data_IF_358500921018
#
_entry.id   IF_358500921018
#
_cell.length_a   1.000
_cell.length_b   1.000
_cell.length_c   1.000
_cell.angle_alpha   90.00
_cell.angle_beta   90.00
_cell.angle_gamma   90.00
#
_symmetry.space_group_name_H-M   'P 1'
#
loop_
_entity.id
_entity.type
_entity.pdbx_description
1 polymer ?
#
# COMPACT_ATOMS: atom_id res chain seq x y z
N UNK A 1 -36.94 -51.19 30.94
CA UNK A 1 -37.25 -51.06 29.39
C UNK A 1 -37.84 -50.28 28.84
N UNK A 2 -37.06 -48.79 28.19
CA UNK A 2 -37.89 -48.19 27.04
C UNK A 2 -36.79 -47.11 26.46
N UNK A 3 -36.40 -47.80 25.43
CA UNK A 3 -35.88 -47.50 24.51
C UNK A 3 -36.74 -46.31 24.15
N UNK A 4 -36.00 -45.07 23.18
CA UNK A 4 -36.53 -44.67 22.66
C UNK A 4 -35.72 -43.09 22.12
N UNK A 5 -35.08 -42.95 20.82
CA UNK A 5 -34.64 -41.56 19.72
C UNK A 5 -34.11 -40.51 20.30
N UNK A 6 -33.09 -40.95 19.91
CA UNK A 6 -32.33 -39.05 19.50
C UNK A 6 -32.83 -38.77 18.47
N UNK A 7 -32.48 -37.43 18.43
CA UNK A 7 -32.98 -36.69 16.82
C UNK A 7 -32.13 -35.78 16.86
N UNK A 8 -30.76 -35.94 16.09
CA UNK A 8 -30.41 -35.13 16.02
C UNK A 8 -30.29 -33.86 14.75
N UNK A 9 -31.07 -32.79 15.28
CA UNK A 9 -30.83 -31.80 14.12
C UNK A 9 -29.28 -31.41 13.82
N UNK A 10 -29.61 -31.80 12.17
CA UNK A 10 -28.32 -31.80 11.46
C UNK A 10 -28.66 -30.35 10.98
N UNK A 11 -28.04 -29.10 11.77
CA UNK A 11 -28.36 -27.44 11.29
C UNK A 11 -27.34 -27.60 10.07
N UNK A 12 -27.72 -28.07 9.03
CA UNK A 12 -27.30 -27.59 7.70
C UNK A 12 -26.85 -25.86 7.62
N UNK A 13 -25.51 -25.85 7.78
CA UNK A 13 -25.41 -24.41 7.66
C UNK A 13 -24.92 -23.96 6.17
N UNK A 14 -25.81 -23.46 6.08
CA UNK A 14 -25.88 -22.88 4.16
C UNK A 14 -25.12 -21.62 4.51
N UNK A 15 -23.46 -22.25 4.27
CA UNK A 15 -22.35 -20.96 4.03
C UNK A 15 -21.98 -21.66 2.82
N UNK A 16 -22.16 -20.52 1.61
CA UNK A 16 -21.94 -20.56 0.63
C UNK A 16 -22.64 -19.76 -0.21
N UNK A 17 -22.00 -18.51 -0.24
CA UNK A 17 -22.18 -17.23 -1.35
C UNK A 17 -21.69 -17.65 -2.56
N UNK A 18 -22.83 -18.05 -3.36
CA UNK A 18 -22.79 -18.56 -4.84
C UNK A 18 -23.39 -17.28 -5.46
N UNK A 19 -22.38 -16.55 -5.88
CA UNK A 19 -22.89 -15.68 -6.56
C UNK A 19 -23.27 -16.58 -8.48
N UNK A 20 -24.24 -17.80 -8.10
CA UNK A 20 -24.67 -18.30 -9.12
C UNK A 20 -25.64 -17.46 -10.39
N UNK A 21 -25.12 -17.61 -11.29
CA UNK A 21 -25.55 -16.55 -12.64
C UNK A 21 -26.28 -15.12 -12.44
N UNK A 22 -25.98 -14.33 -10.82
CA UNK A 22 -26.15 -12.90 -11.21
C UNK A 22 -26.14 -11.90 -12.22
N UNK A 23 -24.77 -12.18 -12.89
CA UNK A 23 -25.00 -11.07 -14.52
C UNK A 23 -25.10 -11.56 -15.77
N UNK A 24 -25.32 -13.27 -15.71
CA UNK A 24 -26.24 -13.97 -16.36
C UNK A 24 -27.43 -13.76 -16.77
N UNK A 25 -27.86 -13.77 -15.49
CA UNK A 25 -29.59 -13.61 -15.05
C UNK A 25 -29.81 -12.12 -15.81
N UNK A 26 -29.10 -10.90 -15.24
CA UNK A 26 -29.39 -9.52 -15.49
C UNK A 26 -29.44 -9.66 -16.76
N UNK A 27 -28.25 -10.12 -17.67
CA UNK A 27 -28.65 -10.01 -19.43
C UNK A 27 -29.28 -10.56 -19.52
N UNK A 28 -29.78 -11.89 -19.23
CA UNK A 28 -30.95 -12.73 -19.89
C UNK A 28 -32.45 -12.07 -19.73
N UNK A 29 -32.67 -10.85 -18.39
CA UNK A 29 -33.53 -10.72 -18.27
C UNK A 29 -33.89 -9.41 -18.93
N UNK A 30 -32.84 -8.77 -19.49
CA UNK A 30 -32.57 -6.99 -20.11
C UNK A 30 -33.03 -8.07 -21.74
N UNK A 31 -32.47 -8.86 -21.96
CA UNK A 31 -31.72 -9.37 -23.89
C UNK A 31 -33.37 -9.58 -23.78
N UNK A 32 -34.04 -10.30 -23.15
CA UNK A 32 -35.87 -11.19 -22.88
C UNK A 32 -36.65 -9.50 -23.00
N UNK A 33 -36.78 -8.92 -22.40
CA UNK A 33 -37.42 -7.78 -22.46
C UNK A 33 -37.80 -6.61 -23.51
N UNK A 34 -36.91 -7.39 -24.58
CA UNK A 34 -37.28 -5.93 -25.62
C UNK A 34 -36.65 -4.40 -25.66
N UNK A 35 -36.26 -3.91 -24.62
CA UNK A 35 -36.03 -2.58 -24.00
C UNK A 35 -35.07 -2.02 -24.50
N UNK A 36 -35.80 -1.14 -25.20
CA UNK A 36 -35.22 0.00 -26.30
C UNK A 36 -34.27 0.68 -25.38
N UNK A 37 -33.88 0.48 -24.69
CA UNK A 37 -33.13 1.14 -23.26
C UNK A 37 -31.74 0.67 -22.47
N UNK A 38 -31.42 -0.63 -23.17
CA UNK A 38 -30.15 -1.04 -22.79
C UNK A 38 -28.65 -0.07 -22.46
N UNK A 39 -29.07 1.15 -22.90
CA UNK A 39 -28.02 1.72 -23.23
C UNK A 39 -28.96 3.11 -21.94
N UNK A 40 -29.98 3.18 -21.42
CA UNK A 40 -30.33 4.74 -20.57
C UNK A 40 -30.60 3.71 -19.17
N UNK A 41 -30.64 2.76 -18.73
CA UNK A 41 -31.08 2.30 -17.46
C UNK A 41 -29.52 1.99 -16.46
N UNK A 42 -29.06 3.27 -15.93
CA UNK A 42 -27.54 3.15 -15.46
C UNK A 42 -27.65 1.69 -14.32
N UNK A 43 -28.58 0.78 -13.97
CA UNK A 43 -28.76 -0.28 -13.01
C UNK A 43 -29.18 -1.28 -13.76
N UNK A 44 -28.83 -1.34 -15.21
CA UNK A 44 -29.63 -2.91 -15.72
C UNK A 44 -28.76 -4.24 -15.98
N UNK A 45 -27.50 -4.07 -15.62
CA UNK A 45 -26.82 -4.78 -15.20
C UNK A 45 -25.76 -4.62 -14.38
N UNK A 46 -26.20 -4.59 -13.00
CA UNK A 46 -25.65 -4.35 -12.12
C UNK A 46 -24.67 -5.26 -11.54
N UNK A 47 -24.85 -6.42 -11.27
CA UNK A 47 -23.55 -7.46 -11.42
C UNK A 47 -22.57 -7.60 -12.45
N UNK A 48 -22.78 -7.26 -13.28
CA UNK A 48 -21.79 -7.12 -14.79
C UNK A 48 -20.44 -6.61 -14.22
N UNK A 49 -19.97 -6.84 -13.48
CA UNK A 49 -18.90 -5.94 -13.48
C UNK A 49 -17.71 -6.47 -12.43
N UNK A 50 -16.55 -6.50 -12.10
CA UNK A 50 -15.21 -7.23 -11.94
C UNK A 50 -14.96 -7.24 -10.39
N UNK A 51 -16.87 -6.94 -9.54
CA UNK A 51 -16.23 -7.09 -8.35
C UNK A 51 -16.61 -8.87 -7.60
N UNK A 52 -15.94 -9.33 -7.51
CA UNK A 52 -16.09 -10.78 -6.95
C UNK A 52 -15.82 -11.06 -5.42
N UNK A 53 -16.11 -11.82 -4.60
CA UNK A 53 -15.42 -12.21 -3.19
C UNK A 53 -16.30 -10.93 -1.77
N UNK A 54 -17.08 -10.57 -2.68
CA UNK A 54 -17.44 -8.83 -1.83
C UNK A 54 -16.49 -8.25 -1.56
N UNK A 55 -15.59 -8.10 -2.53
CA UNK A 55 -14.80 -6.52 -2.44
C UNK A 55 -15.38 -5.42 -2.53
N UNK A 56 -15.03 -4.81 -1.28
CA UNK A 56 -15.94 -3.07 -1.18
C UNK A 56 -17.39 -3.55 -0.69
N UNK A 57 -17.64 -4.56 -0.22
CA UNK A 57 -18.92 -4.86 0.30
C UNK A 57 -18.64 -4.98 1.84
N UNK A 58 -17.67 -5.81 2.40
CA UNK A 58 -17.51 -5.82 3.79
C UNK A 58 -16.13 -5.49 4.03
N UNK A 59 -16.11 -5.20 5.56
CA UNK A 59 -14.99 -4.87 5.73
C UNK A 59 -14.13 -3.21 5.14
N UNK A 60 -12.75 -2.82 5.43
CA UNK A 60 -12.16 -1.44 5.11
C UNK A 60 -10.99 -2.09 3.71
N UNK A 61 -10.53 -3.05 3.03
CA UNK A 61 -10.39 -3.27 2.57
C UNK A 61 -9.97 -2.75 1.27
N UNK A 62 -10.74 -2.12 0.36
CA UNK A 62 -11.38 -1.68 -0.68
C UNK A 62 -11.17 -0.01 -0.31
N UNK A 63 -11.36 0.36 0.81
CA UNK A 63 -11.03 1.55 0.99
C UNK A 63 -9.59 1.95 1.76
N UNK A 64 -9.03 0.82 2.10
CA UNK A 64 -7.84 1.00 3.07
C UNK A 64 -7.24 0.73 1.57
N UNK A 65 -6.82 0.00 0.61
CA UNK A 65 -5.89 0.77 -0.36
C UNK A 65 -6.17 1.44 -1.63
N UNK A 66 -7.12 2.13 -1.84
CA UNK A 66 -7.42 3.36 -1.65
C UNK A 66 -6.33 4.77 -1.01
N UNK A 67 -6.48 4.04 0.59
CA UNK A 67 -5.68 5.41 1.33
C UNK A 67 -4.39 5.01 1.54
N UNK A 68 -4.39 3.70 1.06
CA UNK A 68 -2.89 3.06 0.81
C UNK A 68 -1.74 3.98 -0.71
N UNK A 69 -2.98 3.90 -1.89
CA UNK A 69 -2.34 4.44 -3.07
C UNK A 69 -2.24 5.77 -2.77
N UNK A 70 -2.75 6.93 -1.89
CA UNK A 70 -2.74 8.05 -1.08
C UNK A 70 -1.78 8.02 -0.42
N UNK A 71 -1.28 7.28 0.16
CA UNK A 71 -0.06 7.27 0.95
C UNK A 71 1.50 7.15 0.13
N UNK A 72 1.51 6.35 -0.52
CA UNK A 72 2.65 6.38 -1.42
C UNK A 72 2.54 7.56 -3.05
N UNK A 73 1.27 8.29 -2.89
CA UNK A 73 1.15 9.37 -3.63
C UNK A 73 2.09 10.42 -2.93
N UNK A 74 1.64 10.79 -1.88
CA UNK A 74 2.16 11.59 -0.95
C UNK A 74 4.20 11.06 -0.22
N UNK A 75 4.17 10.17 -0.05
CA UNK A 75 5.28 10.32 -0.29
C UNK A 75 6.64 10.02 -1.23
N UNK A 76 5.67 9.93 -2.66
CA UNK A 76 6.45 10.52 -3.88
C UNK A 76 6.93 11.51 -3.47
N UNK A 77 5.79 12.55 -3.78
CA UNK A 77 6.35 13.90 -3.45
C UNK A 77 7.18 14.44 -2.13
N UNK A 78 6.99 13.90 -1.16
CA UNK A 78 7.63 14.39 -0.03
C UNK A 78 9.38 13.97 -0.40
N UNK A 79 9.74 12.57 -1.24
CA UNK A 79 11.19 11.80 -1.51
C UNK A 79 11.29 13.00 -2.60
N UNK A 80 10.78 13.33 -3.66
CA UNK A 80 10.97 14.16 -4.78
C UNK A 80 11.53 15.60 -4.12
N UNK A 81 11.06 15.89 -3.14
CA UNK A 81 11.69 17.30 -2.51
C UNK A 81 12.60 17.39 -1.50
N UNK A 82 13.11 16.47 -0.99
CA UNK A 82 14.21 15.71 -0.75
C UNK A 82 15.07 15.80 -1.63
N UNK A 83 15.16 14.91 -2.71
CA UNK A 83 15.88 14.88 -3.61
C UNK A 83 16.51 16.05 -4.00
N UNK A 84 15.54 16.95 -4.67
CA UNK A 84 15.59 18.59 -5.13
C UNK A 84 16.21 18.92 -4.14
N UNK A 85 16.41 19.09 -2.43
CA UNK A 85 17.02 19.86 -1.70
C UNK A 85 18.35 18.90 -1.31
N UNK A 86 18.85 17.57 -1.95
CA UNK A 86 20.04 17.62 -1.76
C UNK A 86 21.09 17.72 -3.13
N UNK A 87 20.15 18.74 -4.30
CA UNK A 87 20.35 18.88 -5.37
C UNK A 87 20.70 20.23 -5.30
N UNK A 88 20.98 20.91 -4.42
CA UNK A 88 21.02 22.52 -4.50
C UNK A 88 22.60 22.54 -4.12
N UNK A 89 22.60 23.84 -4.37
CA UNK A 89 24.28 24.23 -4.62
C UNK A 89 25.24 24.31 -3.12
N UNK A 90 24.33 24.40 -2.01
CA UNK A 90 25.09 24.62 -0.80
C UNK A 90 25.09 22.83 -0.23
N UNK A 91 23.87 22.35 -0.61
CA UNK A 91 23.55 20.85 0.25
C UNK A 91 25.07 19.84 -1.04
N UNK A 92 24.57 20.06 -2.21
CA UNK A 92 25.43 19.23 -3.00
C UNK A 92 25.84 17.72 -2.78
N UNK A 93 24.76 16.70 -2.58
CA UNK A 93 25.07 15.68 -2.36
C UNK A 93 23.89 14.76 -3.06
N UNK A 94 24.93 14.55 -4.71
CA UNK A 94 24.23 14.06 -5.72
C UNK A 94 23.79 12.31 -5.14
N UNK A 95 24.74 11.52 -4.43
CA UNK A 95 24.33 10.37 -4.27
C UNK A 95 22.88 10.17 -3.20
N UNK A 96 22.84 11.27 -2.33
CA UNK A 96 22.03 11.50 -1.40
C UNK A 96 20.02 11.46 -2.71
N UNK A 97 20.31 12.63 -3.25
CA UNK A 97 19.64 13.48 -4.08
C UNK A 97 19.13 11.95 -5.25
N UNK A 98 19.72 11.22 -5.48
CA UNK A 98 19.73 10.17 -6.06
C UNK A 98 18.93 8.85 -5.59
N UNK A 99 19.65 8.57 -4.06
CA UNK A 99 19.09 7.92 -3.00
C UNK A 99 17.31 8.11 -3.14
N UNK A 100 16.23 9.24 -3.11
CA UNK A 100 15.70 9.79 -2.50
C UNK A 100 14.62 10.10 -3.84
N UNK A 101 15.18 10.57 -5.11
CA UNK A 101 14.87 10.31 -6.04
C UNK A 101 14.26 9.10 -6.83
N UNK A 102 15.12 8.04 -6.40
CA UNK A 102 14.90 6.31 -6.19
C UNK A 102 13.18 5.83 -5.56
N UNK A 103 13.32 6.39 -4.67
CA UNK A 103 12.85 6.17 -3.63
C UNK A 103 11.00 7.07 -3.97
N UNK A 104 11.05 7.92 -4.48
CA UNK A 104 10.17 8.91 -4.97
C UNK A 104 9.73 7.79 -6.45
N UNK A 105 10.62 7.61 -6.87
CA UNK A 105 10.08 6.97 -8.86
C UNK A 105 9.69 5.54 -8.35
N UNK A 106 10.22 4.87 -7.14
CA UNK A 106 9.39 3.48 -7.16
C UNK A 106 7.97 4.04 -6.10
N UNK A 107 7.97 5.08 -5.58
CA UNK A 107 6.79 5.16 -4.56
C UNK A 107 5.33 6.07 -5.74
N UNK A 108 5.96 6.41 -6.40
CA UNK A 108 5.11 7.04 -7.81
C UNK A 108 4.45 5.89 -8.51
N UNK A 109 5.18 4.82 -8.89
CA UNK A 109 5.26 3.57 -9.24
C UNK A 109 3.90 2.78 -9.00
N UNK A 110 4.54 2.58 -7.61
CA UNK A 110 3.40 1.71 -6.34
C UNK A 110 2.22 2.31 -6.28
N UNK A 111 2.03 3.97 -6.71
CA UNK A 111 0.91 4.35 -6.47
C UNK A 111 0.01 4.20 -7.56
N UNK A 112 0.50 3.86 -9.03
CA UNK A 112 -0.12 3.52 -10.18
C UNK A 112 -0.23 2.08 -10.53
N UNK A 113 0.14 1.18 -9.31
CA UNK A 113 -0.25 -0.09 -9.29
C UNK A 113 -1.36 -0.35 -8.52
N UNK A 114 -0.86 -0.07 -7.47
CA UNK A 114 -2.04 0.66 -6.33
C UNK A 114 -3.43 0.61 -7.07
N UNK A 115 -3.81 1.71 -7.92
CA UNK A 115 -4.61 2.58 -8.66
C UNK A 115 -5.42 1.37 -10.09
N UNK A 116 -4.15 0.89 -10.31
CA UNK A 116 -4.86 -0.49 -11.20
C UNK A 116 -5.28 -1.47 -10.86
N UNK A 117 -4.69 -1.89 -9.68
CA UNK A 117 -5.12 -2.63 -8.69
C UNK A 117 -6.89 -3.17 -8.36
N UNK A 118 -7.10 -1.55 -7.32
CA UNK A 118 -8.29 -1.29 -6.99
C UNK A 118 -9.31 -1.05 -8.38
N UNK A 119 -9.27 -0.64 -9.29
CA UNK A 119 -9.72 -0.42 -10.54
C UNK A 119 -9.68 -2.22 -11.27
N UNK A 120 -8.83 -3.19 -11.46
CA UNK A 120 -9.56 -4.16 -11.59
C UNK A 120 -9.99 -5.27 -10.73
N UNK A 121 -10.30 -4.82 -9.15
CA UNK A 121 -11.26 -5.47 -8.43
C UNK A 121 -12.32 -5.07 -8.89
N UNK A 122 -12.33 -4.09 -9.67
CA UNK A 122 -14.09 -3.59 -9.95
C UNK A 122 -13.78 -2.03 -9.05
N UNK A 123 -13.36 -1.62 -7.85
CA UNK A 123 -13.33 -0.53 -7.43
C UNK A 123 -12.99 0.30 -8.12
N UNK A 124 -13.48 2.17 -7.40
CA UNK A 124 -13.15 3.23 -8.09
C UNK A 124 -11.93 4.18 -7.31
N UNK A 125 -11.27 4.70 -7.57
CA UNK A 125 -9.96 5.51 -6.98
C UNK A 125 -10.26 6.49 -6.67
N UNK A 126 -10.38 6.83 -5.43
CA UNK A 126 -10.90 8.01 -4.16
C UNK A 126 -9.80 8.76 -3.62
N UNK A 127 -9.33 9.45 -4.17
CA UNK A 127 -7.91 10.50 -3.86
C UNK A 127 -7.98 10.94 -2.35
N UNK A 128 -9.41 11.50 -2.02
CA UNK A 128 -9.68 12.43 -0.96
C UNK A 128 -9.99 10.35 0.15
N UNK A 129 -9.63 9.66 -0.05
CA UNK A 129 -10.00 8.57 1.18
C UNK A 129 -8.74 8.49 1.80
N UNK A 130 -9.16 8.01 3.08
CA UNK A 130 -8.32 8.14 4.50
C UNK A 130 -8.21 7.00 5.36
N UNK A 131 -6.97 6.65 5.50
CA UNK A 131 -7.15 5.24 6.40
C UNK A 131 -8.00 5.15 7.75
N UNK A 132 -8.05 4.26 8.17
CA UNK A 132 -8.87 4.04 9.46
C UNK A 132 -7.90 4.01 10.30
N UNK A 133 -6.64 3.48 9.81
CA UNK A 133 -5.35 3.33 11.17
C UNK A 133 -4.59 4.70 11.77
N UNK A 134 -5.51 4.90 12.69
CA UNK A 134 -4.82 6.10 13.56
C UNK A 134 -3.94 6.48 12.76
N UNK A 135 -3.51 7.91 12.05
CA UNK A 135 -2.37 8.39 11.70
C UNK A 135 -1.86 8.52 12.74
N UNK A 136 -0.09 8.50 12.76
CA UNK A 136 0.24 9.02 13.66
C UNK A 136 0.31 10.94 13.56
N UNK A 137 0.33 11.61 14.85
CA UNK A 137 0.09 13.11 14.27
C UNK A 137 0.60 13.31 12.94
N UNK A 138 -0.16 14.13 12.31
CA UNK A 138 0.75 14.47 10.67
C UNK A 138 1.47 15.78 11.14
N UNK A 139 2.56 15.48 11.57
CA UNK A 139 3.96 16.01 11.55
C UNK A 139 4.16 16.31 9.91
N UNK A 140 4.26 17.64 9.30
CA UNK A 140 4.54 18.66 8.66
C UNK A 140 5.96 17.79 8.21
N UNK A 141 5.88 17.02 6.85
CA UNK A 141 7.57 16.30 6.04
C UNK A 141 8.47 17.41 6.29
N UNK A 142 9.18 17.45 6.98
CA UNK A 142 11.08 18.99 7.04
C UNK A 142 11.06 18.21 5.53
N UNK A 143 11.57 18.97 4.87
CA UNK A 143 12.51 18.66 4.06
C UNK A 143 14.12 19.32 4.17
N UNK A 144 14.16 20.27 4.62
CA UNK A 144 15.17 20.93 4.84
C UNK A 144 16.44 20.19 5.75
N UNK A 145 16.43 18.90 6.21
CA UNK A 145 17.24 17.66 6.85
C UNK A 145 18.75 17.52 6.78
N UNK A 146 19.61 17.53 7.98
CA UNK A 146 20.98 16.88 7.61
C UNK A 146 21.19 15.48 6.92
N UNK A 147 21.90 14.96 6.35
CA UNK A 147 22.39 13.29 5.72
C UNK A 147 21.93 12.62 6.91
N UNK A 148 21.91 12.26 7.90
CA UNK A 148 21.59 11.41 9.09
C UNK A 148 19.94 11.75 9.42
N UNK A 149 19.90 12.55 9.65
CA UNK A 149 18.16 13.03 9.67
C UNK A 149 17.48 12.74 8.49
N UNK A 150 17.62 13.49 7.65
CA UNK A 150 16.65 12.76 6.20
C UNK A 150 17.32 11.36 5.81
N UNK A 151 17.89 10.49 6.62
CA UNK A 151 17.94 8.80 6.91
C UNK A 151 16.98 8.16 7.41
N UNK A 152 16.78 9.20 8.62
CA UNK A 152 16.05 8.79 9.95
C UNK A 152 15.02 8.65 9.62
N UNK A 153 14.08 9.81 8.86
CA UNK A 153 13.08 10.10 8.17
C UNK A 153 12.85 9.28 7.25
N UNK A 154 13.32 8.88 6.69
CA UNK A 154 13.25 8.03 5.29
C UNK A 154 12.96 6.62 5.60
N UNK A 155 13.42 6.25 7.08
CA UNK A 155 13.45 4.90 7.55
C UNK A 155 12.23 4.69 8.20
N UNK A 156 11.65 5.74 9.08
CA UNK A 156 10.48 5.95 9.88
C UNK A 156 8.99 5.88 8.56
N UNK A 157 9.45 6.73 7.11
CA UNK A 157 8.20 6.55 6.56
C UNK A 157 8.59 5.42 5.60
N UNK A 158 9.45 4.75 5.34
CA UNK A 158 9.41 3.19 4.86
C UNK A 158 9.12 2.49 6.00
N UNK A 159 8.76 2.08 7.29
CA UNK A 159 8.47 1.64 8.14
C UNK A 159 6.72 1.83 8.18
N UNK A 160 6.49 3.00 8.07
CA UNK A 160 5.42 3.74 8.11
C UNK A 160 4.22 2.79 7.21
N UNK A 161 4.73 2.86 5.96
CA UNK A 161 4.68 2.18 4.53
C UNK A 161 4.02 0.72 5.05
N UNK A 162 5.23 -0.15 5.33
CA UNK A 162 5.75 -1.42 5.30
C UNK A 162 4.29 -1.84 6.84
N UNK A 163 4.47 -1.40 7.58
CA UNK A 163 2.98 -1.35 8.37
C UNK A 163 1.68 -0.61 7.96
N UNK A 164 1.48 -0.12 7.25
CA UNK A 164 0.44 -0.10 6.49
C UNK A 164 0.22 -1.19 5.64
N UNK A 165 0.66 -2.06 5.61
CA UNK A 165 0.45 -3.12 4.47
C UNK A 165 0.20 -4.15 5.41
N UNK A 166 0.80 -4.44 6.37
CA UNK A 166 0.64 -5.62 7.55
C UNK A 166 -0.85 -5.51 7.95
N UNK A 167 -1.41 -4.24 8.42
CA UNK A 167 -2.72 -3.09 8.53
C UNK A 167 -3.78 -4.28 7.69
N UNK A 168 -3.59 -3.42 6.11
CA UNK A 168 -4.55 -4.09 5.28
C UNK A 168 -4.82 -5.55 5.01
N UNK A 169 -3.43 -6.16 5.14
CA UNK A 169 -3.24 -7.81 4.90
C UNK A 169 -4.24 -8.69 5.96
N UNK A 170 -3.68 -8.18 7.14
CA UNK A 170 -4.78 -8.24 8.20
C UNK A 170 -6.42 -8.28 8.27
N UNK A 171 -6.62 -6.96 7.35
CA UNK A 171 -7.80 -6.46 6.93
C UNK A 171 -8.47 -7.36 6.20
N UNK A 172 -7.93 -8.40 5.23
CA UNK A 172 -8.24 -8.89 4.00
C UNK A 172 -8.41 -10.39 4.58
N UNK A 173 -7.71 -10.80 5.68
CA UNK A 173 -7.71 -12.06 5.83
C UNK A 173 -8.36 -12.48 7.45
N UNK A 174 -8.25 -11.50 8.02
CA UNK A 174 -8.43 -12.23 9.70
C UNK A 174 -9.56 -11.38 10.72
N UNK A 175 -9.49 -9.85 10.11
CA UNK A 175 -10.18 -9.02 11.22
C UNK A 175 -11.74 -9.26 10.78
N UNK A 176 -12.22 -9.12 9.94
CA UNK A 176 -13.64 -9.43 9.88
C UNK A 176 -13.84 -11.22 9.17
N UNK A 177 -15.29 -10.91 9.95
CA UNK A 177 -15.48 -12.53 9.76
C UNK A 177 -16.42 -13.06 8.28
N UNK A 178 -16.85 -11.64 7.85
CA UNK A 178 -17.42 -11.65 7.00
C UNK A 178 -16.92 -11.51 5.60
N UNK A 179 -15.33 -11.40 5.44
CA UNK A 179 -14.47 -10.97 4.42
C UNK A 179 -13.24 -11.82 4.47
N UNK A 180 -12.85 -12.56 3.56
CA UNK A 180 -11.45 -12.69 3.12
C UNK A 180 -11.29 -13.09 1.89
N UNK A 181 -9.73 -12.06 1.63
CA UNK A 181 -9.76 -11.91 0.59
C UNK A 181 -8.20 -12.30 0.44
N UNK A 182 -7.94 -13.44 -0.22
CA UNK A 182 -6.44 -14.32 -0.46
C UNK A 182 -5.95 -13.07 -1.51
N UNK A 183 -6.90 -12.68 -2.69
CA UNK A 183 -5.93 -12.12 -3.78
C UNK A 183 -5.53 -10.59 -3.36
N UNK A 184 -6.28 -10.23 -2.39
CA UNK A 184 -5.48 -8.57 -1.77
C UNK A 184 -4.24 -8.94 -1.04
N UNK A 185 -4.60 -10.28 -0.30
CA UNK A 185 -3.02 -10.43 0.68
C UNK A 185 -2.17 -11.23 -0.09
N UNK A 186 -1.92 -11.79 -1.02
CA UNK A 186 -0.99 -12.42 -2.06
C UNK A 186 -0.15 -10.77 -2.62
N UNK A 187 -1.40 -10.39 -3.33
CA UNK A 187 -0.92 -9.45 -4.14
C UNK A 187 -0.12 -8.34 -3.05
N UNK A 188 -0.26 -8.26 -1.94
CA UNK A 188 0.65 -7.29 -1.12
C UNK A 188 1.86 -7.89 -0.25
N UNK A 189 2.13 -8.88 -0.52
CA UNK A 189 2.76 -9.96 -0.19
C UNK A 189 3.86 -9.98 -1.04
N UNK A 190 3.43 -10.20 -2.58
CA UNK A 190 4.36 -10.45 -3.57
C UNK A 190 4.90 -8.61 -3.93
N UNK A 191 4.27 -7.91 -4.27
CA UNK A 191 4.53 -6.61 -4.58
C UNK A 191 4.98 -5.79 -3.61
N UNK A 192 5.02 -5.93 -2.41
CA UNK A 192 5.55 -4.47 -1.18
C UNK A 192 5.96 -4.88 -0.41
N UNK A 193 5.64 -6.24 0.21
CA UNK A 193 6.14 -6.49 1.67
C UNK A 193 7.46 -7.03 1.95
N UNK A 194 7.71 -7.66 0.23
CA UNK A 194 9.20 -8.45 0.44
C UNK A 194 9.99 -7.69 0.04
N UNK A 195 9.85 -6.34 -0.98
CA UNK A 195 10.50 -5.06 -1.32
C UNK A 195 10.66 -4.56 0.14
N UNK A 196 9.62 -4.18 1.03
CA UNK A 196 10.01 -3.11 2.28
C UNK A 196 11.01 -3.54 3.33
N UNK A 197 11.30 -5.05 3.31
CA UNK A 197 12.51 -5.63 4.50
C UNK A 197 13.55 -5.17 3.86
N UNK A 198 13.59 -5.45 2.59
CA UNK A 198 15.24 -4.83 1.84
C UNK A 198 15.42 -3.38 1.88
N UNK A 199 14.48 -2.66 1.56
CA UNK A 199 14.51 -1.39 1.70
C UNK A 199 14.49 -0.19 3.28
N UNK A 200 14.18 -0.85 4.10
CA UNK A 200 14.35 -0.95 5.52
C UNK A 200 15.34 -1.41 5.89
N UNK A 201 15.96 -2.47 5.35
CA UNK A 201 17.49 -3.13 5.83
C UNK A 201 18.45 -1.87 5.71
N UNK A 202 18.57 -1.90 3.83
CA UNK A 202 19.35 -0.55 3.70
C UNK A 202 19.21 1.12 4.01
N UNK A 203 18.19 1.12 4.38
CA UNK A 203 18.60 2.63 5.36
C UNK A 203 18.95 2.69 6.71
N UNK A 204 18.43 1.31 7.27
CA UNK A 204 18.95 1.11 8.73
C UNK A 204 20.63 0.78 8.62
N UNK A 205 21.23 0.32 7.34
CA UNK A 205 22.65 -0.05 6.84
C UNK A 205 23.01 1.31 7.48
N UNK A 206 22.56 2.32 6.09
CA UNK A 206 23.19 3.77 6.22
C UNK A 206 23.12 4.54 7.31
N UNK A 207 22.10 4.22 8.12
CA UNK A 207 22.50 5.22 9.37
C UNK A 207 23.20 5.05 10.36
N UNK A 208 23.65 3.02 10.39
CA UNK A 208 24.29 2.67 10.98
C UNK A 208 25.93 2.96 11.03
N UNK A 209 26.32 3.25 9.54
CA UNK A 209 27.49 3.81 9.21
C UNK A 209 27.83 5.12 9.80
N UNK A 210 26.38 5.79 8.84
CA UNK A 210 27.06 7.69 9.38
C UNK A 210 26.81 7.83 10.63
N UNK A 211 26.36 6.91 11.84
CA UNK A 211 26.12 7.17 13.09
C UNK A 211 27.90 6.87 13.56
N UNK A 212 28.24 5.61 12.97
CA UNK A 212 29.98 5.10 13.06
C UNK A 212 30.67 6.57 12.81
N UNK A 213 30.56 7.24 11.48
CA UNK A 213 31.06 8.51 11.21
C UNK A 213 31.00 9.58 12.47
N UNK A 214 29.97 9.72 13.16
CA UNK A 214 29.85 11.05 13.94
C UNK A 214 30.73 10.89 14.99
N UNK A 215 30.40 9.56 15.43
CA UNK A 215 31.07 8.93 16.86
C UNK A 215 32.36 8.55 16.86
N UNK A 216 32.78 7.81 15.60
CA UNK A 216 34.38 7.33 15.92
C UNK A 216 34.54 8.64 15.63
N UNK A 217 36.44 8.58 16.69
CA UNK A 217 37.34 9.78 16.63
C UNK A 217 36.99 11.01 16.75
N UNK A 218 35.69 11.42 17.87
CA UNK A 218 35.01 12.24 18.60
C UNK A 218 34.66 13.03 16.86
N UNK A 219 33.94 12.64 15.87
CA UNK A 219 33.17 13.25 15.03
C UNK A 219 34.80 13.81 13.52
N UNK A 220 35.75 13.94 14.10
CA UNK A 220 36.97 14.12 13.11
C UNK A 220 36.75 14.71 11.77
N UNK A 221 36.56 13.13 11.59
CA UNK A 221 36.65 12.77 10.38
C UNK A 221 35.10 12.93 9.52
N UNK A 222 34.19 13.30 9.96
CA UNK A 222 32.92 13.54 9.24
C UNK A 222 32.23 14.09 7.94
N UNK A 223 33.11 15.31 7.75
CA UNK A 223 33.14 16.17 6.71
C UNK A 223 33.66 15.33 5.53
N UNK A 224 34.79 14.38 5.09
CA UNK A 224 35.75 13.67 4.60
C UNK A 224 34.82 12.17 4.08
N UNK A 225 34.22 11.63 5.55
CA UNK A 225 33.26 10.98 5.74
C UNK A 225 32.18 10.82 4.89
N UNK A 226 31.24 11.94 5.26
CA UNK A 226 30.33 12.43 4.55
C UNK A 226 30.27 12.14 2.58
N UNK A 227 31.08 13.14 2.53
CA UNK A 227 31.78 12.98 1.08
C UNK A 227 31.73 11.78 0.33
N UNK A 228 32.91 10.88 1.00
CA UNK A 228 32.85 9.41 0.56
C UNK A 228 31.53 8.28 0.64
N UNK A 229 30.61 8.76 1.58
CA UNK A 229 29.53 7.92 1.69
C UNK A 229 28.33 8.81 0.45
N UNK A 230 28.39 9.65 0.12
CA UNK A 230 27.75 10.33 -0.74
C UNK A 230 28.18 9.46 -2.14
N UNK A 231 29.28 9.99 -2.17
CA UNK A 231 30.09 9.41 -3.82
C UNK A 231 29.94 7.47 -3.71
N UNK A 232 29.69 6.77 -2.40
CA UNK A 232 29.36 5.29 -2.31
C UNK A 232 28.05 5.83 -3.07
N UNK A 233 27.20 6.02 -2.80
CA UNK A 233 25.73 6.25 -2.69
C UNK A 233 25.76 6.62 -3.93
N UNK A 234 25.98 7.46 -5.04
CA UNK A 234 26.17 7.36 -6.31
C UNK A 234 26.55 6.26 -7.32
N UNK A 235 27.32 5.50 -6.14
CA UNK A 235 27.40 4.13 -7.76
C UNK A 235 26.58 3.05 -7.05
N UNK A 236 26.10 3.10 -5.55
CA UNK A 236 25.32 2.01 -5.15
C UNK A 236 24.00 1.67 -5.25
N UNK A 237 23.22 3.29 -5.28
CA UNK A 237 21.42 3.35 -5.72
C UNK A 237 21.43 3.59 -7.02
#
# INVERSE_FOLDING_TARGET
MKVILSVVACFLAVSGALAEDACYNDVSLQCAQASNNLGRARNSLAHCNSIYGEYGRHGNVATEMQAYANLHLERSYEYLLSAAYFNNYQTNRDGFSKLFKKLSDQAWEKTIELIKHITKRGGEMNFAQRSTQQPAERKNYTVELHELESLAKALDTQKEIAERAFYIHREATRNSQHLHDPEVAQYLEEEFIEDHSKTIRELAGHITDLKSFITANNGQDKSLAFYLFDEYLQKTV
#
